data_IF_687599624145
#
_entry.id   IF_687599624145
#
_cell.length_a   1.000
_cell.length_b   1.000
_cell.length_c   1.000
_cell.angle_alpha   90.00
_cell.angle_beta   90.00
_cell.angle_gamma   90.00
#
_symmetry.space_group_name_H-M   'P 1'
#
loop_
_entity.id
_entity.type
_entity.pdbx_description
1 polymer ?
#
# COMPACT_ATOMS: atom_id res chain seq x y z
N UNK A 1 35.14 -18.44 -23.62
CA UNK A 1 35.36 -17.65 -22.53
C UNK A 1 36.26 -17.97 -21.70
N UNK A 2 37.40 -17.72 -22.00
CA UNK A 2 38.50 -17.95 -20.96
C UNK A 2 39.03 -16.78 -20.42
N UNK A 3 39.67 -17.43 -19.06
CA UNK A 3 39.38 -15.66 -17.88
C UNK A 3 40.83 -14.82 -18.19
N UNK A 4 39.99 -13.19 -17.91
CA UNK A 4 41.21 -12.13 -18.17
C UNK A 4 41.07 -11.45 -16.28
N UNK A 5 41.02 -12.51 -15.63
CA UNK A 5 40.17 -12.20 -14.16
C UNK A 5 39.32 -11.49 -13.60
N UNK A 6 38.50 -11.23 -14.45
CA UNK A 6 37.15 -11.19 -13.78
C UNK A 6 36.11 -12.04 -13.07
N UNK A 7 34.85 -11.93 -12.44
CA UNK A 7 34.29 -12.32 -12.22
C UNK A 7 32.82 -12.69 -12.97
N UNK A 8 33.19 -13.54 -13.25
CA UNK A 8 32.06 -14.14 -14.43
C UNK A 8 31.03 -15.65 -14.12
N UNK A 9 29.71 -15.50 -14.20
CA UNK A 9 28.85 -16.39 -14.00
C UNK A 9 27.85 -16.40 -15.48
N UNK A 10 27.32 -17.70 -15.98
CA UNK A 10 27.00 -18.25 -16.95
C UNK A 10 25.63 -17.63 -16.65
N UNK A 11 24.56 -17.24 -17.43
CA UNK A 11 22.90 -17.30 -17.40
C UNK A 11 22.70 -18.55 -17.17
N UNK A 12 21.59 -19.14 -16.20
CA UNK A 12 21.78 -20.28 -15.65
C UNK A 12 20.02 -20.61 -15.52
N UNK A 13 19.69 -21.41 -16.30
CA UNK A 13 18.10 -21.52 -15.47
C UNK A 13 18.19 -23.01 -14.85
N UNK A 14 17.51 -23.04 -13.75
CA UNK A 14 17.44 -23.82 -12.57
C UNK A 14 15.99 -24.54 -12.50
N UNK A 15 15.84 -26.23 -13.06
CA UNK A 15 14.61 -26.89 -13.13
C UNK A 15 14.86 -27.46 -11.70
N UNK A 16 13.23 -28.17 -11.34
CA UNK A 16 12.82 -29.30 -10.22
C UNK A 16 13.51 -28.37 -8.65
N UNK A 17 12.75 -27.03 -8.86
CA UNK A 17 13.21 -26.17 -7.67
C UNK A 17 11.91 -26.27 -6.77
N UNK A 18 11.96 -25.81 -5.65
CA UNK A 18 11.16 -25.88 -4.62
C UNK A 18 11.52 -24.56 -3.14
N UNK A 19 10.47 -23.84 -2.52
CA UNK A 19 10.74 -23.29 -1.59
C UNK A 19 11.05 -23.36 -0.46
N UNK A 20 11.90 -24.54 -0.61
CA UNK A 20 12.99 -25.12 0.65
C UNK A 20 14.62 -24.67 0.41
N UNK A 21 14.82 -24.53 -1.42
CA UNK A 21 15.68 -23.61 -1.86
C UNK A 21 15.90 -22.38 -1.72
N UNK A 22 17.44 -22.01 -1.37
CA UNK A 22 17.70 -20.70 -1.20
C UNK A 22 17.87 -19.96 -2.18
N UNK A 23 17.68 -21.08 -3.50
CA UNK A 23 17.45 -19.83 -4.42
C UNK A 23 15.78 -19.20 -4.75
N UNK A 24 15.11 -19.89 -4.44
CA UNK A 24 13.91 -19.78 -4.11
C UNK A 24 13.27 -18.36 -2.86
N UNK A 25 14.38 -18.47 -2.69
CA UNK A 25 13.69 -17.57 -0.81
C UNK A 25 14.87 -16.71 -0.96
N UNK A 26 15.77 -16.41 -0.78
CA UNK A 26 16.79 -15.36 -1.10
C UNK A 26 17.06 -14.70 -2.28
N UNK A 27 17.47 -13.37 -2.55
CA UNK A 27 17.77 -12.45 -3.57
C UNK A 27 18.82 -13.19 -4.14
N UNK A 28 18.93 -13.70 -5.33
CA UNK A 28 20.24 -14.44 -5.78
C UNK A 28 21.53 -12.71 -6.23
N UNK A 29 20.57 -11.94 -6.88
CA UNK A 29 21.26 -10.75 -7.24
C UNK A 29 22.54 -11.12 -8.61
N UNK A 30 22.45 -12.26 -9.29
CA UNK A 30 23.24 -13.18 -10.45
C UNK A 30 22.52 -13.52 -11.31
N UNK A 31 22.66 -14.29 -12.36
CA UNK A 31 22.35 -14.71 -13.76
C UNK A 31 21.55 -16.04 -13.60
N UNK A 32 21.03 -16.35 -12.12
CA UNK A 32 20.26 -17.68 -12.02
C UNK A 32 18.52 -17.31 -12.14
N UNK A 33 18.25 -18.05 -12.72
CA UNK A 33 16.49 -17.61 -13.25
C UNK A 33 16.00 -19.61 -13.05
N UNK A 34 15.41 -19.52 -11.55
CA UNK A 34 14.54 -21.06 -11.17
C UNK A 34 13.35 -20.50 -11.93
N UNK A 35 13.07 -21.68 -12.31
CA UNK A 35 11.59 -22.18 -13.04
C UNK A 35 11.21 -22.89 -11.68
N UNK A 36 9.84 -22.58 -11.57
CA UNK A 36 9.71 -23.81 -10.22
C UNK A 36 8.16 -23.77 -11.28
N UNK A 37 7.49 -25.21 -11.49
CA UNK A 37 6.04 -25.62 -12.02
C UNK A 37 4.78 -25.42 -10.85
N UNK A 38 3.74 -25.11 -10.95
CA UNK A 38 2.58 -24.54 -10.71
C UNK A 38 1.25 -25.25 -11.33
N UNK A 39 0.49 -25.74 -10.84
CA UNK A 39 -0.64 -26.62 -10.79
C UNK A 39 -1.67 -25.37 -11.36
N UNK A 40 -1.83 -24.37 -10.63
CA UNK A 40 -2.95 -23.46 -11.05
C UNK A 40 -2.69 -22.04 -10.29
N UNK A 41 -3.51 -21.67 -11.32
CA UNK A 41 -3.05 -19.38 -10.68
C UNK A 41 -3.17 -19.21 -9.38
N UNK A 42 -4.14 -20.21 -8.36
CA UNK A 42 -3.69 -19.55 -7.23
C UNK A 42 -2.91 -20.10 -6.11
N UNK A 43 -2.34 -21.48 -6.62
CA UNK A 43 -0.92 -21.80 -6.35
C UNK A 43 0.25 -20.91 -6.88
N UNK A 44 0.41 -20.17 -7.94
CA UNK A 44 1.26 -18.97 -8.14
C UNK A 44 1.24 -18.21 -7.26
N UNK A 45 -0.05 -17.68 -7.37
CA UNK A 45 -0.70 -16.50 -6.58
C UNK A 45 0.38 -16.90 -4.69
N UNK A 46 -0.51 -17.81 -4.40
CA UNK A 46 0.23 -18.34 -2.94
C UNK A 46 1.89 -18.37 -2.80
N UNK A 47 2.58 -19.15 -3.96
CA UNK A 47 3.83 -19.07 -4.03
C UNK A 47 4.34 -17.74 -4.05
N UNK A 48 3.81 -16.94 -5.11
CA UNK A 48 4.57 -15.45 -5.29
C UNK A 48 4.41 -14.98 -4.07
N UNK A 49 3.49 -14.72 -3.35
CA UNK A 49 3.30 -13.75 -2.34
C UNK A 49 4.09 -14.92 -0.88
N UNK A 50 4.28 -15.91 -0.97
CA UNK A 50 5.13 -16.22 -0.24
C UNK A 50 6.65 -16.21 -0.26
N UNK A 51 6.71 -15.02 0.06
CA UNK A 51 8.22 -13.94 -0.19
C UNK A 51 8.43 -13.20 0.89
N UNK A 52 9.08 -13.08 1.46
CA UNK A 52 9.28 -11.75 2.67
C UNK A 52 10.01 -10.11 1.77
N UNK A 53 9.66 -10.41 0.80
CA UNK A 53 9.76 -9.32 -0.32
C UNK A 53 8.67 -9.35 -1.59
N UNK A 54 8.88 -8.16 -2.20
CA UNK A 54 7.54 -7.53 -2.80
C UNK A 54 7.74 -6.42 -3.50
N UNK A 55 8.67 -6.27 -4.29
CA UNK A 55 9.31 -5.31 -4.77
C UNK A 55 8.65 -5.13 -6.49
N UNK A 56 8.44 -6.00 -7.07
CA UNK A 56 7.82 -6.14 -8.41
C UNK A 56 7.85 -7.18 -8.68
N UNK A 57 6.45 -7.95 -9.68
CA UNK A 57 6.67 -9.02 -10.21
C UNK A 57 5.92 -8.91 -12.01
N UNK A 58 5.79 -10.16 -12.35
CA UNK A 58 5.55 -9.81 -13.70
C UNK A 58 4.86 -10.95 -13.85
N UNK A 59 3.67 -10.75 -14.97
CA UNK A 59 2.82 -12.19 -14.89
C UNK A 59 2.61 -11.90 -16.45
N UNK A 60 2.99 -13.08 -17.44
CA UNK A 60 2.87 -13.41 -18.69
C UNK A 60 1.39 -14.17 -19.41
N UNK A 61 0.36 -13.61 -19.91
CA UNK A 61 -0.65 -14.60 -20.41
C UNK A 61 -0.86 -14.17 -22.30
N UNK A 62 -1.31 -14.98 -22.70
CA UNK A 62 -2.53 -14.72 -23.74
C UNK A 62 -3.43 -13.88 -23.24
N UNK A 63 -4.27 -14.59 -22.46
CA UNK A 63 -5.07 -13.90 -21.89
C UNK A 63 -5.54 -12.61 -21.15
N UNK A 64 -5.89 -11.69 -21.47
CA UNK A 64 -5.62 -10.41 -20.29
C UNK A 64 -6.16 -10.34 -19.38
N UNK A 65 -7.15 -10.66 -19.07
CA UNK A 65 -8.28 -10.53 -18.20
C UNK A 65 -7.14 -11.36 -17.12
N UNK A 66 -7.30 -12.52 -17.23
CA UNK A 66 -6.76 -13.51 -16.80
C UNK A 66 -5.23 -13.04 -15.85
N UNK A 67 -4.36 -12.31 -16.61
CA UNK A 67 -3.62 -11.50 -16.63
C UNK A 67 -3.72 -10.49 -15.18
N UNK A 68 -4.54 -9.59 -15.30
CA UNK A 68 -5.04 -8.60 -14.64
C UNK A 68 -5.29 -9.14 -13.41
N UNK A 69 -6.19 -10.32 -13.41
CA UNK A 69 -6.92 -11.32 -12.25
C UNK A 69 -5.68 -11.67 -11.18
N UNK A 70 -4.77 -12.08 -11.88
CA UNK A 70 -3.54 -12.90 -11.22
C UNK A 70 -2.78 -11.41 -10.82
N UNK A 71 -2.44 -10.68 -11.20
CA UNK A 71 -2.14 -8.95 -11.11
C UNK A 71 -1.90 -8.33 -9.71
N UNK A 72 -4.02 -8.77 -9.52
CA UNK A 72 -4.19 -7.48 -8.59
C UNK A 72 -4.34 -8.27 -7.33
N UNK A 73 -3.92 -9.62 -7.26
CA UNK A 73 -3.57 -10.67 -6.34
C UNK A 73 -2.38 -10.63 -6.08
N UNK A 74 -1.04 -10.08 -6.54
CA UNK A 74 0.10 -10.44 -6.27
C UNK A 74 0.57 -9.45 -4.96
N UNK A 75 1.21 -9.68 -4.10
CA UNK A 75 1.68 -8.16 -2.62
C UNK A 75 2.97 -7.75 -3.53
N UNK A 76 2.74 -7.18 -4.29
CA UNK A 76 3.70 -6.15 -4.80
C UNK A 76 3.58 -4.85 -5.13
N UNK A 77 5.18 -4.10 -5.34
CA UNK A 77 4.38 -2.44 -5.40
C UNK A 77 4.59 -2.13 -7.13
N UNK A 78 4.64 -2.97 -8.01
CA UNK A 78 4.32 -2.85 -9.19
C UNK A 78 4.00 -4.32 -9.89
N UNK A 79 3.35 -4.50 -11.03
CA UNK A 79 2.84 -5.46 -11.51
C UNK A 79 3.39 -5.36 -13.08
N UNK A 80 4.46 -5.87 -13.89
CA UNK A 80 4.37 -5.46 -15.11
C UNK A 80 3.21 -6.84 -15.82
N UNK A 81 2.56 -6.75 -16.86
CA UNK A 81 1.89 -7.59 -17.80
C UNK A 81 2.62 -7.61 -19.14
N UNK A 82 3.24 -9.04 -19.74
CA UNK A 82 3.55 -9.31 -20.69
C UNK A 82 4.87 -8.20 -20.93
N UNK A 83 5.65 -8.08 -20.01
CA UNK A 83 6.78 -7.43 -19.90
C UNK A 83 7.41 -7.00 -18.43
N UNK A 84 8.75 -7.09 -18.38
CA UNK A 84 8.74 -7.18 -17.02
C UNK A 84 9.68 -5.59 -16.05
N UNK A 85 10.36 -4.65 -16.61
CA UNK A 85 11.01 -3.40 -16.73
C UNK A 85 10.23 -2.14 -16.85
N UNK A 86 8.79 -2.60 -17.71
CA UNK A 86 8.13 -1.34 -18.25
C UNK A 86 7.40 -0.27 -16.75
N UNK A 87 7.35 -0.86 -15.73
CA UNK A 87 6.67 0.01 -14.45
C UNK A 87 7.81 0.77 -14.07
N UNK A 88 9.03 0.10 -14.18
CA UNK A 88 10.53 0.29 -13.48
C UNK A 88 11.05 1.99 -14.38
N UNK A 89 11.16 2.02 -15.59
CA UNK A 89 11.11 3.16 -16.51
C UNK A 89 9.93 4.26 -17.04
N UNK A 90 8.80 4.21 -16.10
CA UNK A 90 7.81 4.92 -16.09
C UNK A 90 7.86 5.80 -14.74
N UNK A 91 8.31 6.52 -14.97
CA UNK A 91 8.48 7.84 -13.58
C UNK A 91 7.62 8.16 -13.04
N UNK A 92 6.23 8.54 -13.81
CA UNK A 92 5.12 8.74 -13.15
C UNK A 92 3.86 7.68 -12.71
N UNK A 93 4.99 6.82 -12.46
CA UNK A 93 3.85 5.51 -11.32
C UNK A 93 4.80 5.50 -10.23
N UNK A 94 3.67 5.77 -8.93
CA UNK A 94 4.56 5.11 -8.12
C UNK A 94 4.93 3.93 -7.80
N UNK A 95 6.24 3.84 -7.73
CA UNK A 95 6.97 2.78 -7.29
C UNK A 95 7.23 2.15 -6.35
N UNK A 96 6.73 2.09 -5.58
CA UNK A 96 6.71 1.33 -3.90
C UNK A 96 6.97 -0.50 -3.95
N UNK A 97 8.05 -0.23 -2.05
CA UNK A 97 7.69 -1.70 -1.90
C UNK A 97 6.62 -2.29 -1.24
N UNK A 98 6.54 -3.28 -1.39
CA UNK A 98 5.39 -4.02 0.33
C UNK A 98 6.17 -5.12 0.74
N UNK A 99 6.14 -5.30 1.99
CA UNK A 99 6.97 -6.36 3.18
C UNK A 99 7.92 -5.30 3.19
N UNK A 100 9.36 -6.60 2.72
CA UNK A 100 10.76 -6.03 3.17
C UNK A 100 11.07 -5.22 2.08
N UNK A 101 10.55 -4.69 0.50
CA UNK A 101 10.72 -4.07 -0.15
C UNK A 101 10.73 -2.58 0.21
N UNK A 102 10.67 -2.45 1.45
CA UNK A 102 10.63 -0.42 1.18
C UNK A 102 9.46 -0.22 1.73
N UNK A 103 9.67 1.20 2.73
CA UNK A 103 8.31 2.23 2.65
C UNK A 103 8.70 3.49 1.45
N UNK A 104 7.23 3.94 1.39
CA UNK A 104 7.36 4.70 0.36
C UNK A 104 7.65 4.41 -1.01
N UNK A 105 7.52 5.73 -1.90
CA UNK A 105 7.63 5.50 -3.09
C UNK A 105 8.91 5.92 -4.01
N UNK A 106 10.25 5.07 -4.68
CA UNK A 106 10.76 5.56 -5.21
C UNK A 106 10.56 6.86 -6.14
N UNK A 107 9.32 6.49 -7.45
CA UNK A 107 8.91 7.18 -8.44
C UNK A 107 7.64 7.94 -8.23
N UNK A 108 6.31 8.24 -9.31
CA UNK A 108 5.66 9.08 -8.53
C UNK A 108 4.76 10.29 -9.15
N UNK A 109 5.92 10.74 -10.21
CA UNK A 109 5.32 12.07 -10.41
C UNK A 109 5.02 12.52 -9.50
N UNK A 110 4.05 12.95 -9.20
CA UNK A 110 3.72 14.17 -8.47
C UNK A 110 3.69 13.98 -6.95
N UNK A 111 2.90 12.63 -6.27
CA UNK A 111 3.42 11.78 -5.06
C UNK A 111 5.00 11.84 -5.20
N UNK A 112 5.55 11.60 -6.15
CA UNK A 112 7.39 11.56 -6.03
C UNK A 112 7.73 12.26 -5.40
N UNK A 113 7.15 13.88 -5.85
CA UNK A 113 7.64 15.32 -6.03
C UNK A 113 7.09 15.17 -4.19
N UNK A 114 6.15 15.27 -3.88
CA UNK A 114 5.48 15.95 -2.53
C UNK A 114 5.82 14.79 -1.10
N UNK A 115 6.69 13.55 -1.52
CA UNK A 115 7.35 12.89 -0.44
C UNK A 115 8.78 13.69 0.29
N UNK A 116 8.90 14.69 -1.02
CA UNK A 116 9.83 15.57 -0.43
C UNK A 116 9.86 16.52 0.39
N UNK A 117 8.27 17.17 0.41
CA UNK A 117 7.62 18.57 0.66
C UNK A 117 7.03 17.99 2.19
N UNK A 118 6.90 19.09 3.01
CA UNK A 118 6.21 19.35 4.09
C UNK A 118 4.84 20.09 3.66
N UNK A 119 3.98 19.01 4.09
CA UNK A 119 2.34 19.53 4.31
C UNK A 119 1.98 20.61 5.19
N UNK A 120 2.02 21.71 4.77
CA UNK A 120 1.26 22.71 5.80
C UNK A 120 -0.39 23.37 5.89
N UNK A 121 -1.19 23.21 6.93
CA UNK A 121 -2.48 23.53 7.33
C UNK A 121 -2.73 25.19 7.57
N UNK A 122 -2.72 25.74 6.33
CA UNK A 122 -3.23 27.16 6.95
C UNK A 122 -4.45 27.68 6.74
N UNK A 123 -5.41 27.94 7.75
CA UNK A 123 -6.83 28.09 7.99
C UNK A 123 -7.46 29.72 8.29
N UNK A 124 -8.14 30.41 7.27
CA UNK A 124 -8.49 31.23 7.58
C UNK A 124 -9.53 31.32 8.46
N UNK A 125 -10.49 31.88 9.17
CA UNK A 125 -11.95 32.03 9.45
C UNK A 125 -12.44 32.62 7.78
N UNK A 126 -13.88 32.46 7.81
CA UNK A 126 -14.38 33.00 6.94
C UNK A 126 -15.45 34.54 7.57
N UNK A 127 -15.41 33.89 8.89
CA UNK A 127 -16.02 34.98 9.84
C UNK A 127 -15.39 35.32 11.04
N UNK A 128 -14.88 36.43 11.52
CA UNK A 128 -13.56 36.42 12.30
C UNK A 128 -14.69 37.23 13.37
N UNK A 129 -15.19 35.61 14.08
CA UNK A 129 -15.52 35.69 15.51
C UNK A 129 -14.49 36.41 16.90
N UNK A 130 -15.03 37.18 17.64
CA UNK A 130 -14.39 37.74 18.46
C UNK A 130 -13.86 36.92 19.28
N UNK A 131 -14.36 35.58 19.87
CA UNK A 131 -13.82 35.10 20.56
C UNK A 131 -14.76 33.61 20.24
N UNK A 132 -13.90 32.10 20.19
CA UNK A 132 -14.72 30.88 19.90
C UNK A 132 -14.93 30.26 20.73
N UNK A 133 -16.35 29.66 20.79
CA UNK A 133 -16.78 29.00 21.67
C UNK A 133 -16.57 28.26 23.19
N UNK A 134 -15.21 27.85 22.34
CA UNK A 134 -14.06 27.08 23.58
C UNK A 134 -12.74 27.81 23.68
N UNK A 135 -12.78 29.43 23.22
CA UNK A 135 -11.68 29.90 24.43
C UNK A 135 -11.86 30.57 25.40
N UNK A 136 -10.57 30.86 25.93
CA UNK A 136 -11.31 31.48 27.80
C UNK A 136 -11.85 32.54 27.31
N UNK A 137 -12.43 33.00 28.46
CA UNK A 137 -12.88 32.56 29.82
C UNK A 137 -13.91 31.03 29.62
N UNK A 138 -13.71 29.72 30.02
CA UNK A 138 -14.89 28.83 30.23
C UNK A 138 -16.19 29.45 30.62
N UNK A 139 -17.42 29.82 29.76
CA UNK A 139 -18.73 29.61 30.24
C UNK A 139 -19.48 28.29 29.93
N UNK A 140 -19.72 28.14 31.14
CA UNK A 140 -20.74 27.13 31.45
C UNK A 140 -21.99 27.05 30.95
N UNK A 141 -22.49 28.26 30.21
CA UNK A 141 -24.09 28.27 28.68
C UNK A 141 -23.12 27.71 27.76
N UNK A 142 -21.61 27.93 27.36
CA UNK A 142 -21.29 27.83 25.75
C UNK A 142 -20.84 26.36 25.98
N UNK A 143 -20.38 25.58 26.98
CA UNK A 143 -19.77 24.49 27.35
C UNK A 143 -21.39 23.55 27.11
N UNK A 144 -22.23 24.07 27.71
CA UNK A 144 -23.73 23.37 27.21
C UNK A 144 -24.10 23.21 25.89
N UNK A 145 -24.27 24.66 25.17
CA UNK A 145 -24.96 24.81 24.09
C UNK A 145 -23.96 23.78 23.12
N UNK A 146 -22.16 23.74 23.17
CA UNK A 146 -21.38 22.79 22.10
C UNK A 146 -21.96 21.51 22.71
N UNK A 147 -22.07 21.05 24.00
CA UNK A 147 -22.13 19.66 24.54
C UNK A 147 -23.39 19.67 23.83
N UNK A 148 -24.81 20.02 23.78
CA UNK A 148 -26.17 20.31 22.50
C UNK A 148 -25.80 19.81 21.23
N UNK A 149 -25.20 20.86 20.79
CA UNK A 149 -24.72 20.37 19.52
C UNK A 149 -23.76 19.12 18.70
N UNK A 150 -23.20 18.98 20.02
CA UNK A 150 -22.35 17.29 19.68
C UNK A 150 -23.35 16.18 19.78
N UNK A 151 -24.03 16.61 20.49
CA UNK A 151 -25.25 15.54 20.61
C UNK A 151 -26.11 15.45 19.51
N UNK A 152 -26.27 16.67 19.06
CA UNK A 152 -27.43 16.91 17.61
C UNK A 152 -26.61 15.80 17.10
N UNK A 153 -25.28 16.33 16.77
CA UNK A 153 -24.92 16.32 15.06
C UNK A 153 -23.99 14.60 15.26
N UNK A 154 -23.77 14.47 16.34
CA UNK A 154 -23.34 13.21 15.98
C UNK A 154 -23.92 12.25 17.33
N UNK A 155 -24.93 11.76 17.32
CA UNK A 155 -25.83 11.05 17.90
C UNK A 155 -26.55 10.53 17.12
N UNK A 156 -26.73 9.22 16.63
CA UNK A 156 -27.46 8.00 15.88
C UNK A 156 -29.07 8.06 16.52
N UNK A 157 -29.39 8.22 17.91
CA UNK A 157 -30.39 7.54 17.77
C UNK A 157 -31.45 9.24 18.15
N UNK A 158 -32.49 9.47 17.77
CA UNK A 158 -33.29 10.80 18.07
C UNK A 158 -33.50 11.13 19.49
N UNK A 159 -33.60 10.03 20.18
CA UNK A 159 -34.02 10.50 21.99
C UNK A 159 -32.69 11.08 22.26
N UNK A 160 -31.46 10.50 22.20
CA UNK A 160 -29.72 10.98 22.37
C UNK A 160 -29.54 12.67 21.34
N UNK A 161 -30.05 12.88 20.39
CA UNK A 161 -30.42 14.34 19.91
C UNK A 161 -30.75 15.08 20.83
N UNK A 162 -32.28 14.52 21.68
CA UNK A 162 -32.82 15.75 22.19
C UNK A 162 -32.66 15.26 23.67
N UNK A 163 -31.22 14.70 24.11
CA UNK A 163 -31.19 14.31 25.70
C UNK A 163 -31.71 13.67 26.78
N UNK A 164 -32.65 12.42 25.86
CA UNK A 164 -32.89 11.50 26.28
C UNK A 164 -32.20 10.33 26.32
N UNK A 165 -31.94 9.43 27.64
CA UNK A 165 -31.68 8.33 27.65
C UNK A 165 -32.01 7.53 26.31
N UNK A 166 -31.00 6.97 25.46
CA UNK A 166 -31.20 5.89 24.48
C UNK A 166 -31.63 4.69 24.94
N UNK A 167 -32.52 3.53 24.13
CA UNK A 167 -33.19 2.86 24.80
C UNK A 167 -32.80 1.80 25.08
N UNK A 168 -31.26 1.52 25.35
CA UNK A 168 -30.75 0.47 25.41
C UNK A 168 -29.68 0.69 26.92
N UNK A 169 -30.29 1.04 28.15
CA UNK A 169 -29.95 1.16 29.66
C UNK A 169 -30.48 0.20 30.70
N UNK A 170 -31.05 -1.26 30.35
CA UNK A 170 -31.33 -2.08 31.25
C UNK A 170 -30.42 -3.13 30.94
N UNK A 171 -29.66 -3.30 31.29
CA UNK A 171 -29.02 -4.93 31.89
C UNK A 171 -29.32 -5.07 33.10
#
# INVERSE_FOLDING_TARGET
MRGNGGTFFQPTVLTDVDHSMACMREETFGPTLPVMRVRDDDEAIRLANDSPYGLAASVFSGNKERADRVARRLETGAVNINSVLTATMLLTLPMGGWKSSGMGGRNGGAAGLLKFCRQQAVVTERFNLRSEPHWYPYLPRMSRLQARLVRITGAHDWRRRLGRKGKNSKR
#
